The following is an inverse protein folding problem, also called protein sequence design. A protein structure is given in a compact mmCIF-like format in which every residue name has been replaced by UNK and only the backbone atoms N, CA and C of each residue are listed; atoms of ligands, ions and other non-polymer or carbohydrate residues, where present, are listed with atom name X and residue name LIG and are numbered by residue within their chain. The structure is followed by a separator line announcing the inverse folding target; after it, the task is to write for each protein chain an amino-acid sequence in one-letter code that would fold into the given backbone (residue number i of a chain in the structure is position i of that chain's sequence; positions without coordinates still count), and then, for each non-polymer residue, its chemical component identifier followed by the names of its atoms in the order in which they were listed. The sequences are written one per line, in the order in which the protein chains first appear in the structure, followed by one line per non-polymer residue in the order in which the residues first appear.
data_IF_121670808445
#
_entry.id   IF_121670808445
#
_cell.length_a   1.000
_cell.length_b   1.000
_cell.length_c   1.000
_cell.angle_alpha   90.00
_cell.angle_beta   90.00
_cell.angle_gamma   90.00
#
_symmetry.space_group_name_H-M   'P 1'
#
loop_
_entity.id
_entity.type
_entity.pdbx_description
1 polymer ?
#
# COMPACT_ATOMS: atom_id res chain seq x y z
N UNK A 1 4.56 7.97 12.02
CA UNK A 1 4.10 9.41 10.92
C UNK A 1 3.36 9.73 11.19
N UNK A 2 2.51 10.86 11.01
CA UNK A 2 0.98 11.45 10.33
C UNK A 2 1.66 12.48 9.58
N UNK A 3 0.71 12.99 8.91
CA UNK A 3 1.10 13.96 8.19
C UNK A 3 -0.54 14.57 7.74
N UNK A 4 -0.33 15.59 7.95
CA UNK A 4 -2.39 16.22 8.16
C UNK A 4 -2.21 16.70 6.62
N UNK A 5 -3.70 16.02 6.30
CA UNK A 5 -3.57 16.47 4.70
C UNK A 5 -5.08 17.86 4.96
N UNK A 6 -5.37 18.08 3.79
CA UNK A 6 -6.78 18.99 4.01
C UNK A 6 -7.91 18.99 4.95
N UNK A 7 -8.66 20.25 5.17
CA UNK A 7 -9.62 19.57 6.01
C UNK A 7 -9.45 18.86 6.80
N UNK A 8 -8.23 18.84 7.17
CA UNK A 8 -8.16 17.94 9.10
C UNK A 8 -7.93 16.57 8.39
N UNK A 9 -7.84 15.93 7.25
CA UNK A 9 -7.57 14.55 7.36
C UNK A 9 -6.06 14.41 7.73
N UNK A 10 -6.02 13.18 8.23
CA UNK A 10 -4.34 12.77 8.85
C UNK A 10 -4.22 11.23 8.11
N UNK A 11 -3.19 11.54 7.62
CA UNK A 11 -2.58 10.28 6.87
C UNK A 11 -1.54 9.33 7.91
N UNK A 12 -1.65 8.18 7.92
CA UNK A 12 -0.82 7.47 8.71
C UNK A 12 0.01 6.68 7.84
N UNK A 13 1.78 6.66 8.26
CA UNK A 13 2.25 6.08 7.44
C UNK A 13 2.62 4.45 7.98
N UNK A 14 2.63 3.37 7.44
CA UNK A 14 2.97 2.40 7.82
C UNK A 14 3.93 1.78 6.76
N UNK A 15 5.37 0.87 7.44
CA UNK A 15 6.16 0.83 6.82
C UNK A 15 5.90 -0.60 6.72
N UNK A 16 6.70 -1.39 5.17
CA UNK A 16 7.20 -2.75 5.28
C UNK A 16 8.52 -3.07 5.93
N UNK A 17 8.56 -4.15 6.57
CA UNK A 17 9.54 -4.96 6.57
C UNK A 17 9.78 -6.35 6.33
N UNK A 18 10.69 -6.64 6.40
CA UNK A 18 11.32 -8.28 6.20
C UNK A 18 9.84 -9.11 6.94
N UNK A 19 9.77 -9.09 7.89
CA UNK A 19 8.19 -9.27 8.93
C UNK A 19 7.36 -8.97 8.45
N UNK A 20 6.81 -7.70 7.91
CA UNK A 20 5.56 -7.24 7.96
C UNK A 20 5.23 -6.87 6.37
N UNK A 21 4.12 -7.10 5.64
CA UNK A 21 3.59 -6.62 4.88
C UNK A 21 2.10 -5.91 5.15
N UNK A 22 1.99 -4.74 4.59
CA UNK A 22 0.98 -3.85 5.27
C UNK A 22 0.06 -3.85 3.84
N UNK A 23 -1.09 -3.51 3.66
CA UNK A 23 -1.95 -3.32 2.74
C UNK A 23 -3.21 -2.34 3.48
N UNK A 24 -3.70 -1.67 2.04
CA UNK A 24 -4.61 -0.46 2.47
C UNK A 24 -5.98 -0.70 2.26
N UNK A 25 -7.49 -0.94 2.49
CA UNK A 25 -8.30 -0.93 2.10
C UNK A 25 -9.03 0.63 3.01
N UNK A 26 -10.24 0.42 2.28
CA UNK A 26 -11.52 1.48 3.08
C UNK A 26 -12.73 0.41 2.68
N UNK A 27 -13.30 0.06 3.95
CA UNK A 27 -14.59 -1.25 3.78
C UNK A 27 -15.47 -0.46 3.86
N UNK A 28 -15.46 1.05 4.33
CA UNK A 28 -17.15 1.65 4.35
C UNK A 28 -17.10 2.67 3.23
N UNK A 29 -16.27 2.66 2.14
CA UNK A 29 -16.50 3.98 1.28
C UNK A 29 -14.79 3.42 -0.27
N UNK A 30 -14.54 4.73 0.10
CA UNK A 30 -13.00 4.81 -1.14
C UNK A 30 -12.28 5.81 -0.13
N UNK A 31 -11.96 5.93 0.88
CA UNK A 31 -11.41 6.91 1.95
C UNK A 31 -9.70 6.79 1.05
N UNK A 32 -8.68 7.71 1.16
CA UNK A 32 -7.60 7.36 -0.01
C UNK A 32 -6.81 8.72 0.21
N UNK A 33 -5.91 8.57 0.39
CA UNK A 33 -4.60 9.86 1.07
C UNK A 33 -4.78 10.67 -0.70
N UNK A 34 -5.51 11.16 -1.06
CA UNK A 34 -5.90 11.82 -2.69
C UNK A 34 -4.44 12.78 -2.33
N UNK A 35 -4.77 13.52 -1.46
CA UNK A 35 -3.51 14.80 -1.18
C UNK A 35 -1.83 14.15 -1.84
N UNK A 36 -1.79 12.86 -1.35
CA UNK A 36 0.05 12.70 -1.55
C UNK A 36 -0.62 11.60 -2.77
N UNK A 37 -1.51 10.63 -3.44
CA UNK A 37 -1.52 9.79 -4.52
C UNK A 37 -2.59 10.03 -4.87
N UNK A 38 -3.55 10.97 -5.15
CA UNK A 38 -3.82 11.60 -6.52
C UNK A 38 -5.44 10.76 -6.33
N UNK A 39 -6.10 10.46 -7.09
CA UNK A 39 -7.36 9.59 -7.47
C UNK A 39 -7.13 8.23 -7.25
N UNK A 40 -8.24 7.60 -6.44
CA UNK A 40 -8.04 5.81 -6.02
C UNK A 40 -8.44 5.10 -7.36
N UNK A 41 -7.40 4.13 -7.49
CA UNK A 41 -8.03 3.10 -8.91
C UNK A 41 -9.08 3.27 -8.74
N UNK A 42 -9.79 2.50 -9.70
CA UNK A 42 -11.41 2.18 -9.75
C UNK A 42 -11.64 1.27 -9.24
N UNK A 43 -10.46 -0.15 -9.21
CA UNK A 43 -10.53 -1.53 -8.29
C UNK A 43 -10.55 -1.48 -6.75
N UNK A 44 -9.68 -0.17 -6.15
CA UNK A 44 -9.82 -0.18 -5.05
C UNK A 44 -11.24 0.26 -4.29
N UNK A 45 -11.67 1.14 -4.89
CA UNK A 45 -13.25 1.00 -4.44
C UNK A 45 -14.28 -0.39 -4.62
N UNK A 46 -13.91 -1.12 -5.66
CA UNK A 46 -14.97 -2.23 -5.99
C UNK A 46 -15.03 -2.82 -4.58
N UNK A 47 -16.45 -3.31 -4.52
CA UNK A 47 -16.82 -4.08 -3.67
C UNK A 47 -15.89 -5.27 -3.16
N UNK A 48 -15.91 -6.32 -4.02
CA UNK A 48 -14.94 -7.09 -4.14
C UNK A 48 -13.78 -7.27 -3.58
N UNK A 49 -12.92 -6.14 -3.88
CA UNK A 49 -11.67 -5.71 -3.45
C UNK A 49 -12.07 -5.13 -1.90
N UNK A 50 -12.82 -4.28 -1.10
CA UNK A 50 -12.98 -3.97 -0.43
C UNK A 50 -13.64 -4.95 1.07
N UNK A 51 -14.01 -6.27 0.21
CA UNK A 51 -14.66 -7.34 1.36
C UNK A 51 -13.38 -8.26 1.27
N UNK A 52 -13.24 -9.01 0.59
CA UNK A 52 -12.14 -9.99 0.37
C UNK A 52 -10.51 -9.57 1.14
N UNK A 53 -10.23 -8.27 0.48
CA UNK A 53 -8.91 -8.16 1.11
C UNK A 53 -8.91 -8.13 2.86
N UNK A 54 -9.95 -7.79 3.26
CA UNK A 54 -10.14 -7.89 4.67
C UNK A 54 -10.12 -9.75 5.03
N UNK A 55 -10.63 -10.52 4.60
CA UNK A 55 -10.25 -11.86 4.85
C UNK A 55 -9.54 -12.97 4.38
N UNK A 56 -9.49 -12.32 3.35
CA UNK A 56 -8.06 -13.06 2.42
C UNK A 56 -7.06 -12.09 1.85
N UNK A 57 -6.25 -11.33 2.79
CA UNK A 57 -5.42 -10.77 1.87
C UNK A 57 -4.51 -11.34 0.82
N UNK A 58 -3.98 -12.21 1.76
CA UNK A 58 -3.05 -13.12 1.14
C UNK A 58 -3.29 -13.54 -0.48
N UNK A 59 -4.21 -13.91 -0.70
CA UNK A 59 -5.07 -14.96 -2.21
C UNK A 59 -5.65 -13.21 -2.76
N UNK A 60 -5.58 -12.38 -2.78
CA UNK A 60 -6.05 -10.88 -3.07
C UNK A 60 -4.73 -10.52 -3.67
N UNK A 61 -3.79 -10.50 -2.82
CA UNK A 61 -2.19 -10.39 -3.08
C UNK A 61 -2.03 -11.28 -4.36
N UNK A 62 -2.31 -11.93 -4.27
CA UNK A 62 -2.05 -13.01 -5.48
C UNK A 62 -2.43 -12.59 -6.68
N UNK A 63 -3.88 -12.14 -7.28
CA UNK A 63 -4.62 -12.06 -7.85
C UNK A 63 -3.94 -10.54 -8.60
N UNK A 64 -3.02 -10.03 -7.97
CA UNK A 64 -2.26 -9.13 -8.18
C UNK A 64 -1.29 -9.07 -8.91
N UNK A 65 -0.76 -10.45 -8.41
CA UNK A 65 0.99 -11.05 -9.11
C UNK A 65 1.91 -10.90 -7.91
N UNK A 66 1.30 -10.66 -6.92
CA UNK A 66 2.20 -10.81 -5.89
C UNK A 66 2.16 -11.52 -4.84
N UNK A 67 3.62 -12.45 -4.87
CA UNK A 67 3.65 -13.80 -3.77
C UNK A 67 4.13 -13.31 -3.13
N UNK A 68 3.83 -13.52 -1.71
CA UNK A 68 4.46 -13.15 -0.29
C UNK A 68 4.53 -14.73 0.41
N UNK A 69 5.67 -14.89 1.27
CA UNK A 69 6.26 -15.93 1.92
C UNK A 69 5.17 -16.51 2.80
N UNK A 70 4.38 -17.68 3.45
CA UNK A 70 3.53 -17.51 4.07
C UNK A 70 3.88 -17.50 5.31
N UNK A 71 5.26 -17.61 6.03
CA UNK A 71 5.60 -17.05 7.34
C UNK A 71 5.96 -15.20 7.49
N UNK A 72 5.43 -14.66 6.14
CA UNK A 72 5.01 -13.53 6.41
C UNK A 72 3.92 -12.79 6.55
N UNK A 73 3.77 -12.12 7.64
CA UNK A 73 2.84 -11.58 8.18
C UNK A 73 1.78 -10.20 7.18
N UNK A 74 0.79 -10.18 7.49
CA UNK A 74 0.16 -9.50 6.21
C UNK A 74 -0.64 -8.31 7.21
N UNK A 75 -0.10 -7.02 7.84
CA UNK A 75 -1.47 -6.07 8.14
C UNK A 75 -2.35 -5.56 6.96
N UNK A 76 -3.92 -5.07 7.34
CA UNK A 76 -4.36 -4.81 6.67
C UNK A 76 -4.96 -3.33 7.41
N UNK A 77 -5.20 -2.63 6.96
CA UNK A 77 -5.04 -1.08 7.39
C UNK A 77 -6.63 -0.67 6.71
N UNK A 78 -7.14 -0.39 7.31
CA UNK A 78 -8.46 0.21 6.95
C UNK A 78 -8.68 2.05 6.86
N UNK A 79 -9.01 2.43 5.80
CA UNK A 79 -8.59 3.65 6.11
C UNK A 79 -10.46 4.74 6.71
N UNK A 80 -10.39 5.47 7.28
CA UNK A 80 -11.64 6.35 7.37
C UNK A 80 -11.30 7.89 6.88
N UNK A 81 -12.48 8.57 6.98
CA UNK A 81 -12.31 9.80 6.19
C UNK A 81 -11.71 10.36 7.40
N UNK A 82 -10.96 10.25 8.84
CA UNK A 82 -10.72 10.70 9.40
C UNK A 82 -9.27 10.70 9.29
N UNK A 83 -8.55 8.89 8.81
CA UNK A 83 -7.78 8.96 9.28
C UNK A 83 -7.14 7.37 8.15
N UNK A 84 -6.10 7.78 6.97
CA UNK A 84 -6.54 7.36 5.95
C UNK A 84 -4.62 6.85 5.78
N UNK A 85 -4.58 5.57 5.65
CA UNK A 85 -3.33 5.12 5.22
C UNK A 85 -2.80 4.96 3.82
N UNK A 86 -0.96 5.08 4.38
CA UNK A 86 0.00 4.95 2.97
C UNK A 86 1.05 4.07 3.21
N UNK A 87 1.34 3.04 2.63
CA UNK A 87 2.48 1.84 3.08
C UNK A 87 3.69 2.84 2.45
N UNK A 88 4.59 2.89 3.24
CA UNK A 88 6.35 2.79 2.65
C UNK A 88 6.77 1.45 2.16
N UNK A 89 7.41 1.07 0.68
CA UNK A 89 7.29 0.27 0.36
C UNK A 89 8.68 -0.37 0.99
N UNK A 90 8.97 -1.55 1.27
CA UNK A 90 10.47 -1.97 1.62
C UNK A 90 11.42 -2.14 -0.07
N UNK A 91 12.68 -1.11 0.70
CA UNK A 91 13.30 -0.90 -0.50
C UNK A 91 13.95 -2.43 -1.01
N UNK A 92 14.06 -2.79 -2.39
CA UNK A 92 14.55 -4.02 -3.17
C UNK A 92 15.78 -4.28 -3.07
N UNK A 93 15.82 -5.99 -2.85
CA UNK A 93 17.04 -6.67 -2.83
C UNK A 93 18.32 -6.04 -3.96
N UNK A 94 19.17 -5.52 -3.29
CA UNK A 94 20.34 -5.22 -4.83
C UNK A 94 20.19 -4.05 -5.36
N UNK A 95 19.82 -3.03 -3.99
CA UNK A 95 19.54 -1.76 -4.96
C UNK A 95 20.19 -1.10 -3.94
N UNK A 96 21.16 -0.94 -2.88
CA UNK A 96 21.63 -0.47 -1.74
C UNK A 96 23.02 0.78 -2.46
N UNK A 97 23.28 0.49 -3.72
CA UNK A 97 24.15 1.27 -4.67
C UNK A 97 23.23 2.30 -5.51
N UNK A 98 21.78 1.97 -5.42
CA UNK A 98 21.68 2.91 -6.47
C UNK A 98 21.34 4.50 -5.84
N UNK A 99 21.18 5.31 -6.55
CA UNK A 99 20.57 6.90 -6.30
C UNK A 99 19.28 6.94 -6.03
N UNK A 100 19.24 7.91 -5.07
CA UNK A 100 17.60 8.39 -4.84
C UNK A 100 16.77 8.68 -5.97
N UNK A 101 16.97 9.51 -7.32
CA UNK A 101 16.28 9.53 -8.40
C UNK A 101 15.80 8.21 -8.63
N UNK A 102 16.62 7.07 -8.92
CA UNK A 102 16.64 5.50 -9.28
C UNK A 102 15.77 4.84 -8.92
N UNK A 103 15.79 4.75 -6.95
CA UNK A 103 14.80 4.15 -5.89
C UNK A 103 13.11 5.08 -6.40
N UNK A 104 13.26 6.67 -6.78
CA UNK A 104 11.87 6.79 -6.97
C UNK A 104 11.33 6.15 -8.02
N UNK A 105 11.97 5.99 -8.93
CA UNK A 105 11.02 5.70 -10.23
C UNK A 105 11.10 4.60 -10.24
N UNK A 106 11.09 3.60 -9.16
CA UNK A 106 10.24 2.28 -8.92
C UNK A 106 9.75 2.32 -7.71
N UNK A 107 8.99 3.36 -7.21
CA UNK A 107 7.91 3.57 -6.19
C UNK A 107 6.56 3.57 -7.15
N UNK A 108 6.00 3.04 -6.99
CA UNK A 108 4.24 3.29 -7.73
C UNK A 108 3.30 3.67 -6.85
N UNK A 109 1.91 3.95 -7.29
CA UNK A 109 0.82 4.03 -6.63
C UNK A 109 0.29 2.27 -5.88
N UNK A 110 0.60 1.69 -6.75
CA UNK A 110 0.07 0.22 -6.18
C UNK A 110 0.87 -0.19 -4.80
N UNK A 111 1.91 -0.05 -4.93
CA UNK A 111 3.40 -0.27 -3.99
C UNK A 111 2.89 0.48 -2.76
N UNK A 112 2.37 1.66 -2.87
CA UNK A 112 1.71 2.64 -1.49
C UNK A 112 0.23 1.99 -1.12
N UNK A 113 -0.13 1.80 -2.02
CA UNK A 113 -1.74 1.08 -1.65
C UNK A 113 -1.54 -0.53 -0.74
N UNK A 114 -0.48 -0.91 -1.06
CA UNK A 114 0.37 -2.40 -0.41
C UNK A 114 0.31 -3.52 -1.76
N UNK A 115 -0.56 -3.56 -2.53
CA UNK A 115 -0.69 -4.47 -3.43
C UNK A 115 0.24 -4.63 -4.62
N UNK A 116 1.45 -4.56 -4.31
CA UNK A 116 2.54 -4.49 -5.56
C UNK A 116 3.96 -4.20 -4.58
N UNK A 117 4.51 -5.33 -4.99
CA UNK A 117 6.17 -5.27 -4.68
C UNK A 117 6.84 -4.04 -5.64
N UNK A 118 7.68 -3.77 -5.00
CA UNK A 118 8.81 -3.05 -6.07
C UNK A 118 9.51 -3.90 -7.10
N UNK A 119 9.58 -3.89 -8.34
CA UNK A 119 10.32 -5.06 -9.20
C UNK A 119 11.68 -3.89 -9.42
N UNK A 120 12.56 -4.96 -9.07
CA UNK A 120 14.03 -4.77 -9.24
C UNK A 120 14.32 -3.79 -10.77
N UNK A 121 15.07 -2.47 -10.70
CA UNK A 121 15.15 -2.13 -11.76
C UNK A 121 16.27 -3.38 -12.61
N UNK A 122 16.49 -3.63 -13.79
CA UNK A 122 17.68 -4.26 -14.99
C UNK A 122 18.19 -3.65 -15.75
#
# INVERSE_FOLDING_TARGET
MNLAGRQGEHVQVVENTANIHNVVVCTLCSCYPRDLLGLPPAWYKNKAYRSRVVHEPREVLKEFGTLLPDDLEIRVHDSTADLRYLVVPMRPSGTDDLGEEVLRSLVTRDMMIGVALADRAV
#
